data_IF_100912292424
#
_entry.id   IF_100912292424
#
_cell.length_a   1.000
_cell.length_b   1.000
_cell.length_c   1.000
_cell.angle_alpha   90.00
_cell.angle_beta   90.00
_cell.angle_gamma   90.00
#
_symmetry.space_group_name_H-M   'P 1'
#
loop_
_entity.id
_entity.type
_entity.pdbx_description
1 polymer ?
#
# COMPACT_ATOMS: atom_id res chain seq x y z
N UNK A 1 36.07 -24.15 -0.80
CA UNK A 1 34.97 -25.25 -0.38
C UNK A 1 33.11 -24.94 -0.28
N UNK A 2 32.47 -24.88 -1.40
CA UNK A 2 30.48 -24.42 -1.17
C UNK A 2 30.45 -24.88 -0.08
N UNK A 3 29.87 -23.93 1.24
CA UNK A 3 29.00 -24.41 1.77
C UNK A 3 27.82 -25.78 1.35
N UNK A 4 27.40 -26.84 2.05
CA UNK A 4 26.28 -27.49 1.84
C UNK A 4 24.80 -26.86 1.74
N UNK A 5 24.37 -27.22 0.67
CA UNK A 5 22.91 -26.81 0.71
C UNK A 5 21.90 -27.25 1.93
N UNK A 6 21.54 -26.30 2.29
CA UNK A 6 20.86 -26.17 3.95
C UNK A 6 19.41 -26.82 3.06
N UNK A 7 18.46 -27.73 3.96
CA UNK A 7 17.13 -28.43 3.56
C UNK A 7 16.39 -26.70 3.43
N UNK A 8 16.61 -26.20 4.35
CA UNK A 8 15.17 -24.42 4.94
C UNK A 8 16.50 -23.90 4.49
N UNK A 9 16.31 -22.86 3.63
CA UNK A 9 16.79 -21.33 2.99
C UNK A 9 16.36 -20.63 4.16
N UNK A 10 17.14 -19.24 4.22
CA UNK A 10 16.92 -18.21 5.03
C UNK A 10 15.33 -17.73 4.59
N UNK A 11 14.87 -17.14 5.40
CA UNK A 11 13.12 -17.07 4.90
C UNK A 11 12.59 -15.82 5.96
N UNK A 12 11.53 -15.50 6.03
CA UNK A 12 10.87 -14.94 7.01
C UNK A 12 11.51 -13.37 6.56
N UNK A 13 12.27 -12.50 5.98
CA UNK A 13 13.15 -11.54 5.91
C UNK A 13 11.79 -10.37 5.50
N UNK A 14 10.35 -11.07 5.77
CA UNK A 14 9.34 -9.84 5.36
C UNK A 14 9.58 -8.31 5.73
N UNK A 15 10.69 -7.95 7.18
CA UNK A 15 10.17 -6.65 7.14
C UNK A 15 11.12 -5.74 6.38
N UNK A 16 11.58 -6.27 5.49
CA UNK A 16 12.79 -5.67 4.57
C UNK A 16 12.15 -5.27 3.64
N UNK A 17 10.92 -5.77 2.80
CA UNK A 17 10.28 -6.06 1.56
C UNK A 17 9.97 -4.45 1.65
N UNK A 18 10.20 -4.15 0.63
CA UNK A 18 9.14 -2.41 0.38
C UNK A 18 7.80 -3.01 0.05
N UNK A 19 7.04 -4.03 -0.39
CA UNK A 19 5.75 -4.07 -0.19
C UNK A 19 5.05 -4.63 0.90
N UNK A 20 5.95 -5.18 2.10
CA UNK A 20 5.52 -4.81 3.22
C UNK A 20 5.35 -3.30 4.20
N UNK A 21 6.20 -3.08 3.81
CA UNK A 21 6.60 -1.42 4.60
C UNK A 21 5.20 -0.65 4.25
N UNK A 22 4.81 -1.17 2.94
CA UNK A 22 3.91 0.33 2.42
C UNK A 22 2.88 -0.70 2.90
N UNK A 23 2.28 -1.63 2.86
CA UNK A 23 0.77 -2.53 3.24
C UNK A 23 0.80 -1.80 4.54
N UNK A 24 1.51 -1.80 5.47
CA UNK A 24 1.63 -1.86 6.79
C UNK A 24 1.73 -0.35 6.87
N UNK A 25 2.32 0.62 6.56
CA UNK A 25 1.69 2.31 6.04
C UNK A 25 0.40 2.58 6.13
N UNK A 26 -0.02 1.22 4.90
CA UNK A 26 -2.19 1.42 4.43
C UNK A 26 -2.06 1.32 5.76
N UNK A 27 -2.11 -0.18 6.61
CA UNK A 27 -3.05 -0.56 7.38
C UNK A 27 -3.18 0.74 8.49
N UNK A 28 -2.04 1.10 8.73
CA UNK A 28 -1.80 2.02 9.80
C UNK A 28 -3.12 3.51 9.53
N UNK A 29 -2.56 3.92 8.08
CA UNK A 29 -3.87 4.95 7.78
C UNK A 29 -4.90 4.33 7.69
N UNK A 30 -5.27 3.47 7.47
CA UNK A 30 -6.84 2.59 6.64
C UNK A 30 -7.49 2.48 8.51
N UNK A 31 -6.67 2.09 9.90
CA UNK A 31 -7.20 2.00 10.84
C UNK A 31 -8.02 3.68 11.32
N UNK A 32 -6.85 4.47 11.26
CA UNK A 32 -7.02 5.80 11.85
C UNK A 32 -7.63 6.59 10.81
N UNK A 33 -8.02 6.19 9.42
CA UNK A 33 -9.32 6.63 8.89
C UNK A 33 -10.75 6.43 8.99
N UNK A 34 -10.65 4.80 9.25
CA UNK A 34 -11.95 4.40 9.54
C UNK A 34 -12.35 4.92 10.82
N UNK A 35 -11.93 4.99 11.80
CA UNK A 35 -12.29 5.63 13.01
C UNK A 35 -12.81 7.20 12.86
N UNK A 36 -11.91 8.01 12.28
CA UNK A 36 -12.05 9.08 11.80
C UNK A 36 -13.54 9.87 10.75
N UNK A 37 -14.07 8.94 9.48
CA UNK A 37 -14.66 9.11 8.64
C UNK A 37 -15.57 7.96 7.94
N UNK A 38 -15.98 6.98 8.83
CA UNK A 38 -16.21 5.85 8.83
C UNK A 38 -17.28 5.25 9.85
N UNK A 39 -18.32 5.32 9.88
CA UNK A 39 -19.13 5.31 10.64
C UNK A 39 -18.50 3.77 11.70
N UNK A 40 -17.97 3.84 13.26
CA UNK A 40 -17.90 2.74 13.43
C UNK A 40 -18.92 1.44 13.53
N UNK A 41 -19.57 1.69 13.75
CA UNK A 41 -21.23 0.50 13.57
C UNK A 41 -21.36 0.00 12.07
N UNK A 42 -20.66 0.52 11.08
CA UNK A 42 -20.89 0.09 9.51
C UNK A 42 -20.02 -0.93 8.87
N UNK A 43 -20.49 -1.98 8.48
CA UNK A 43 -20.18 -2.92 8.00
C UNK A 43 -18.64 -2.57 6.91
N UNK A 44 -18.89 -1.72 6.77
CA UNK A 44 -17.65 -0.85 6.04
C UNK A 44 -16.63 -0.76 6.53
N UNK A 45 -16.39 -0.20 7.97
CA UNK A 45 -15.48 -0.04 8.68
C UNK A 45 -14.45 -0.97 8.69
N UNK A 46 -15.50 -1.72 9.43
CA UNK A 46 -15.03 -3.58 9.35
C UNK A 46 -14.29 -4.13 8.51
N UNK A 47 -14.61 -4.27 6.97
CA UNK A 47 -14.42 -4.67 5.73
C UNK A 47 -12.89 -3.84 5.18
N UNK A 48 -12.87 -2.60 5.22
CA UNK A 48 -11.62 -1.71 5.12
C UNK A 48 -10.59 -2.19 6.18
N UNK A 49 -10.82 -2.28 7.64
CA UNK A 49 -9.88 -2.34 8.37
C UNK A 49 -9.15 -4.00 8.25
N UNK A 50 -10.37 -5.01 7.44
CA UNK A 50 -9.92 -6.28 7.59
C UNK A 50 -9.07 -6.61 6.10
N UNK A 51 -9.96 -6.09 5.24
CA UNK A 51 -9.00 -6.00 4.09
C UNK A 51 -7.04 -5.71 4.26
N UNK A 52 -6.96 -4.30 4.85
CA UNK A 52 -5.77 -3.73 5.41
C UNK A 52 -4.94 -4.81 6.28
N UNK A 53 -5.77 -5.37 6.82
CA UNK A 53 -4.40 -6.38 7.89
C UNK A 53 -4.50 -7.54 7.19
N UNK A 54 -5.37 -8.32 6.39
CA UNK A 54 -4.97 -9.43 5.74
C UNK A 54 -3.77 -8.88 5.00
N UNK A 55 -3.64 -7.59 4.05
CA UNK A 55 -2.87 -7.27 3.11
C UNK A 55 -1.57 -7.65 3.99
N UNK A 56 -1.31 -6.97 4.70
CA UNK A 56 -0.11 -7.44 5.30
C UNK A 56 0.41 -8.46 5.87
N UNK A 57 -0.83 -8.96 6.71
CA UNK A 57 -0.65 -10.48 7.29
C UNK A 57 0.20 -11.33 6.42
N UNK A 58 -0.84 -11.54 5.27
CA UNK A 58 -0.27 -12.40 4.24
C UNK A 58 1.21 -12.30 3.72
N UNK A 59 1.66 -10.81 3.50
CA UNK A 59 3.04 -10.69 3.23
C UNK A 59 3.79 -11.62 3.95
N UNK A 60 3.66 -11.09 5.61
CA UNK A 60 4.32 -11.81 6.48
C UNK A 60 4.35 -13.26 6.33
N UNK A 61 3.21 -13.61 6.33
CA UNK A 61 2.98 -15.43 6.13
C UNK A 61 3.21 -16.19 5.05
N UNK A 62 3.27 -15.46 4.07
CA UNK A 62 3.75 -15.69 2.73
C UNK A 62 5.47 -16.14 2.76
N UNK A 63 6.18 -15.17 3.17
CA UNK A 63 7.11 -14.65 3.34
C UNK A 63 8.17 -15.61 4.81
N UNK A 64 7.10 -15.86 5.76
CA UNK A 64 7.42 -17.19 6.77
C UNK A 64 7.30 -18.89 6.01
N UNK A 65 6.66 -19.05 5.51
CA UNK A 65 6.31 -20.07 5.06
C UNK A 65 6.97 -20.61 3.60
N UNK A 66 8.03 -19.22 2.82
CA UNK A 66 9.13 -19.36 1.92
C UNK A 66 9.89 -20.85 1.89
N UNK A 67 10.01 -20.93 3.69
CA UNK A 67 11.42 -21.91 3.42
C UNK A 67 11.19 -23.09 3.31
N UNK A 68 9.76 -23.77 3.24
CA UNK A 68 9.09 -24.86 3.28
C UNK A 68 8.25 -25.54 2.55
N UNK A 69 7.43 -23.88 1.71
CA UNK A 69 6.29 -24.24 0.39
C UNK A 69 6.48 -23.19 -0.21
N UNK A 70 7.49 -23.17 -1.10
CA UNK A 70 6.94 -22.20 -2.28
C UNK A 70 5.74 -21.87 -2.93
N UNK A 71 5.18 -22.61 -3.00
CA UNK A 71 3.42 -23.03 -3.60
C UNK A 71 2.96 -22.05 -2.81
N UNK A 72 2.78 -21.90 -1.29
CA UNK A 72 2.18 -21.19 -0.22
C UNK A 72 2.60 -19.93 -0.21
N UNK A 73 3.85 -19.52 -0.20
CA UNK A 73 4.34 -18.36 -0.80
C UNK A 73 3.62 -17.57 -1.29
N UNK A 74 3.68 -18.07 -2.95
CA UNK A 74 3.03 -17.37 -3.75
C UNK A 74 1.54 -17.17 -4.01
N UNK A 75 1.09 -18.38 -2.65
CA UNK A 75 -0.45 -18.20 -3.29
C UNK A 75 -1.02 -17.03 -2.13
N UNK A 76 -0.36 -17.04 -0.70
CA UNK A 76 -0.23 -15.87 0.05
C UNK A 76 0.13 -14.23 -0.36
N UNK A 77 0.73 -14.66 -1.05
CA UNK A 77 1.29 -12.98 -2.19
C UNK A 77 0.15 -12.54 -2.73
N UNK A 78 -0.73 -13.33 -3.31
CA UNK A 78 -1.35 -13.40 -4.54
C UNK A 78 -3.06 -12.86 -3.52
N UNK A 79 -3.03 -13.64 -2.78
CA UNK A 79 -4.00 -12.94 -1.71
C UNK A 79 -3.88 -11.90 -1.11
N UNK A 80 -2.53 -11.46 -0.33
CA UNK A 80 -2.29 -9.91 -0.04
C UNK A 80 -2.46 -9.07 -1.30
N UNK A 81 -1.99 -8.98 -2.29
CA UNK A 81 -2.62 -8.38 -3.61
C UNK A 81 -4.26 -7.99 -3.76
N UNK A 82 -5.11 -9.18 -3.99
CA UNK A 82 -6.32 -9.31 -3.59
C UNK A 82 -7.00 -8.23 -2.40
N UNK A 83 -6.39 -9.08 -1.43
CA UNK A 83 -7.06 -8.20 -0.31
C UNK A 83 -6.53 -6.84 -0.36
N UNK A 84 -5.74 -5.94 -0.90
CA UNK A 84 -5.41 -4.82 -0.91
C UNK A 84 -6.02 -4.26 -2.07
N UNK A 85 -6.25 -4.55 -2.94
CA UNK A 85 -7.44 -4.23 -4.24
C UNK A 85 -8.66 -4.16 -4.10
N UNK A 86 -9.17 -4.97 -2.95
CA UNK A 86 -10.21 -4.73 -2.37
C UNK A 86 -10.45 -3.63 -1.41
N UNK A 87 -9.50 -2.80 -0.86
CA UNK A 87 -9.47 -1.66 0.05
C UNK A 87 -9.22 -0.58 -0.84
N UNK A 88 -8.59 -0.95 -2.08
CA UNK A 88 -8.62 0.54 -3.05
C UNK A 88 -9.85 0.28 -3.49
N UNK A 89 -10.79 -0.16 -4.04
CA UNK A 89 -12.32 -0.47 -4.37
C UNK A 89 -12.88 0.78 -2.91
N UNK A 90 -12.87 -0.24 -1.71
CA UNK A 90 -13.67 0.71 -0.70
C UNK A 90 -13.18 2.68 -0.79
N UNK A 91 -11.78 2.91 -0.69
CA UNK A 91 -11.58 4.05 -0.82
C UNK A 91 -12.07 5.01 -2.24
N UNK A 92 -12.10 4.02 -2.75
CA UNK A 92 -12.74 4.83 -4.43
C UNK A 92 -14.01 4.76 -4.38
N UNK A 93 -14.71 4.48 -3.69
CA UNK A 93 -16.18 4.06 -3.20
C UNK A 93 -16.41 4.93 -2.05
N UNK A 94 -15.64 5.37 -1.16
CA UNK A 94 -16.07 6.22 -0.09
C UNK A 94 -15.36 7.68 -1.28
N UNK A 95 -14.84 7.97 -2.19
CA UNK A 95 -14.69 9.36 -2.59
C UNK A 95 -16.14 9.54 -3.50
N UNK A 96 -16.15 8.58 -4.38
CA UNK A 96 -17.46 8.50 -5.16
C UNK A 96 -18.90 8.70 -4.29
N UNK A 97 -19.24 7.82 -3.47
CA UNK A 97 -20.68 7.99 -3.22
C UNK A 97 -20.51 9.42 -2.06
N UNK A 98 -19.61 10.32 -2.18
CA UNK A 98 -19.51 11.07 -1.07
C UNK A 98 -19.62 12.62 -1.71
N UNK A 99 -19.19 12.35 -3.44
CA UNK A 99 -19.19 13.08 -4.10
C UNK A 99 -17.86 14.52 -3.85
N UNK A 100 -16.61 13.36 -3.45
CA UNK A 100 -15.29 13.78 -2.92
C UNK A 100 -14.58 13.55 -4.45
N UNK A 101 -13.61 14.55 -4.75
CA UNK A 101 -12.86 14.24 -5.62
C UNK A 101 -11.84 13.19 -5.59
N UNK A 102 -11.46 11.91 -6.99
CA UNK A 102 -10.37 11.32 -6.78
C UNK A 102 -9.32 12.05 -7.37
N UNK A 103 -8.05 12.21 -7.56
CA UNK A 103 -7.28 13.45 -7.51
C UNK A 103 -6.36 12.67 -8.64
N UNK A 104 -6.06 13.63 -10.06
CA UNK A 104 -5.38 12.81 -11.05
C UNK A 104 -3.96 12.49 -10.09
N UNK A 105 -2.80 11.42 -10.81
CA UNK A 105 -1.66 11.07 -10.42
C UNK A 105 -0.89 12.40 -10.43
N UNK A 106 -0.81 13.34 -11.25
CA UNK A 106 -0.23 14.18 -11.84
C UNK A 106 -0.24 15.84 -10.58
N UNK A 107 -1.82 15.54 -9.84
CA UNK A 107 -2.27 16.59 -9.24
C UNK A 107 -1.09 17.33 -7.84
N UNK A 108 -0.85 18.35 -7.82
CA UNK A 108 0.35 18.97 -6.54
C UNK A 108 0.80 18.30 -5.68
N UNK A 109 -0.95 18.12 -5.11
CA UNK A 109 -0.64 18.02 -3.80
C UNK A 109 -0.67 16.09 -3.64
N UNK A 110 -0.64 15.49 -4.48
CA UNK A 110 -0.46 13.91 -4.68
C UNK A 110 1.34 14.42 -5.18
N UNK A 111 1.98 14.50 -5.91
CA UNK A 111 3.27 14.99 -6.31
C UNK A 111 4.03 15.34 -5.25
N UNK A 112 3.50 16.28 -4.37
CA UNK A 112 4.31 16.27 -2.59
C UNK A 112 4.29 15.50 -1.92
N UNK A 113 3.04 14.90 -1.91
CA UNK A 113 2.77 13.30 -1.24
C UNK A 113 4.15 12.28 -1.15
N UNK A 114 3.95 11.69 -2.68
CA UNK A 114 4.60 10.75 -3.34
C UNK A 114 6.44 11.16 -2.91
N UNK A 115 6.83 12.62 -3.35
CA UNK A 115 8.03 13.28 -2.89
C UNK A 115 8.21 12.73 -1.65
N UNK A 116 7.63 13.22 -0.30
CA UNK A 116 8.21 13.21 0.89
C UNK A 116 8.32 11.55 1.28
N UNK A 117 7.61 10.59 0.55
CA UNK A 117 8.26 9.60 0.94
C UNK A 117 7.59 8.90 2.19
N UNK A 118 6.73 9.31 2.43
CA UNK A 118 6.23 9.39 4.15
C UNK A 118 6.20 7.68 4.45
N UNK A 119 7.06 7.13 5.95
CA UNK A 119 7.24 5.56 6.08
C UNK A 119 6.42 5.73 7.22
N UNK A 120 5.69 6.96 7.75
CA UNK A 120 5.04 6.52 9.54
C UNK A 120 3.51 7.54 9.29
N UNK A 121 2.41 6.90 10.21
CA UNK A 121 1.40 7.46 9.97
C UNK A 121 1.37 9.02 10.45
N UNK A 122 2.61 9.44 11.39
CA UNK A 122 2.60 11.01 11.26
C UNK A 122 3.15 11.69 10.50
N UNK A 123 4.17 11.23 9.76
CA UNK A 123 4.07 11.92 8.65
C UNK A 123 3.26 12.11 6.96
N UNK A 124 2.11 11.11 7.64
CA UNK A 124 0.86 11.20 6.86
C UNK A 124 0.30 12.63 7.24
N UNK A 125 0.28 12.49 8.51
CA UNK A 125 -0.66 13.45 9.26
C UNK A 125 -0.10 15.18 9.21
N UNK A 126 1.52 15.13 9.46
CA UNK A 126 2.14 15.77 8.78
C UNK A 126 1.81 16.52 8.02
N UNK A 127 2.16 15.40 6.48
CA UNK A 127 1.59 16.61 5.51
C UNK A 127 0.22 16.54 4.85
N UNK A 128 -1.08 16.11 5.33
CA UNK A 128 -2.23 16.67 5.45
C UNK A 128 -2.08 17.80 6.39
N UNK A 129 -1.81 18.26 6.90
CA UNK A 129 -1.78 19.39 7.76
C UNK A 129 -0.95 20.50 6.50
N UNK A 130 0.05 20.49 6.42
CA UNK A 130 0.58 21.23 5.51
C UNK A 130 -0.03 21.49 4.13
N UNK A 131 -0.84 20.37 3.94
CA UNK A 131 -1.60 20.97 2.63
C UNK A 131 -2.78 21.56 2.82
N UNK A 132 -3.51 21.32 4.02
CA UNK A 132 -4.51 22.12 4.06
C UNK A 132 -4.19 24.00 4.67
N UNK A 133 -3.19 23.86 5.82
CA UNK A 133 -2.80 25.31 5.37
C UNK A 133 -2.30 26.13 4.14
N UNK A 134 -2.12 25.76 3.03
CA UNK A 134 -1.30 25.82 1.54
C UNK A 134 -2.80 26.55 1.01
N UNK A 135 -4.07 25.90 1.48
CA UNK A 135 -5.07 26.02 0.74
C UNK A 135 -5.41 27.39 1.48
N UNK A 136 -5.58 27.32 2.74
CA UNK A 136 -6.09 28.60 3.37
C UNK A 136 -5.44 29.58 2.74
N UNK A 137 -3.99 29.97 2.98
CA UNK A 137 -2.84 30.78 2.40
C UNK A 137 -3.60 31.24 0.42
N UNK A 138 -3.90 30.51 0.38
CA UNK A 138 -4.33 30.97 -1.30
C UNK A 138 -5.53 31.60 -1.59
N UNK A 139 -6.01 31.41 -0.77
CA UNK A 139 -7.54 31.99 -0.62
C UNK A 139 -7.70 33.62 -0.23
N UNK A 140 -7.01 33.63 1.21
CA UNK A 140 -6.64 34.84 1.97
C UNK A 140 -5.70 36.05 0.78
N UNK A 141 -5.02 35.64 0.01
CA UNK A 141 -4.47 36.32 -0.51
C UNK A 141 -5.07 36.90 -1.93
N UNK A 142 -6.10 35.84 -2.52
CA UNK A 142 -7.16 36.14 -3.38
C UNK A 142 -8.22 36.94 -2.80
N UNK A 143 -8.48 37.21 -1.41
CA UNK A 143 -9.43 38.17 -1.07
C UNK A 143 -9.02 39.74 -0.88
N UNK A 144 -7.53 39.44 -0.46
CA UNK A 144 -6.94 41.23 -0.54
C UNK A 144 -6.87 41.77 -1.64
N UNK A 145 -7.36 41.01 -3.06
CA UNK A 145 -6.58 42.10 -4.14
C UNK A 145 -8.40 42.03 -4.76
N UNK A 146 -9.29 41.66 -4.41
CA UNK A 146 -10.84 41.62 -4.86
C UNK A 146 -11.47 43.10 -4.19
N UNK A 147 -10.63 44.61 -4.13
CA UNK A 147 -11.10 44.70 -3.96
C UNK A 147 -11.37 46.39 -5.13
N UNK A 148 -11.76 45.81 -6.44
CA UNK A 148 -13.00 47.23 -7.23
C UNK A 148 -13.27 46.08 -8.45
N UNK A 149 -14.40 46.21 -8.08
CA UNK A 149 -15.25 46.23 -9.62
C UNK A 149 -15.61 44.62 -10.14
N UNK A 150 -17.07 44.75 -10.57
CA UNK A 150 -17.44 44.29 -11.51
C UNK A 150 -18.03 43.01 -11.67
N UNK A 151 -18.90 41.85 -11.43
CA UNK A 151 -19.82 40.71 -12.43
C UNK A 151 -19.77 40.23 -13.33
N UNK A 152 -18.37 39.02 -13.50
CA UNK A 152 -18.78 37.74 -14.31
C UNK A 152 -18.79 36.66 -13.93
N UNK A 153 -19.39 35.43 -14.02
CA UNK A 153 -19.11 34.02 -13.62
C UNK A 153 -18.52 33.39 -14.77
N UNK A 154 -16.93 33.25 -14.80
CA UNK A 154 -16.32 32.54 -16.04
C UNK A 154 -15.91 31.58 -15.16
N UNK A 155 -16.43 30.46 -15.38
CA UNK A 155 -16.45 28.81 -15.21
C UNK A 155 -14.75 28.33 -15.13
N UNK A 156 -14.93 27.71 -14.18
CA UNK A 156 -13.73 26.57 -13.67
C UNK A 156 -12.86 26.72 -12.30
N UNK A 157 -13.64 26.39 -11.30
CA UNK A 157 -13.48 26.09 -10.10
C UNK A 157 -12.06 26.52 -9.42
N UNK A 158 -11.69 27.42 -9.02
CA UNK A 158 -10.74 28.36 -7.89
C UNK A 158 -10.56 27.22 -6.80
N UNK A 159 -10.02 25.82 -7.02
CA UNK A 159 -8.97 25.12 -6.04
C UNK A 159 -9.92 24.72 -4.69
N UNK A 160 -11.05 24.51 -4.47
CA UNK A 160 -12.26 23.80 -3.42
C UNK A 160 -10.95 23.63 -2.24
N UNK A 161 -10.95 24.00 -1.03
CA UNK A 161 -10.37 23.30 -0.19
C UNK A 161 -10.54 22.06 0.00
N UNK A 162 -9.50 21.23 -0.28
CA UNK A 162 -9.56 19.83 0.43
C UNK A 162 -9.62 19.34 1.88
N UNK A 163 -10.54 18.75 1.87
CA UNK A 163 -11.03 18.41 3.13
C UNK A 163 -9.78 17.64 3.95
N UNK A 164 -9.93 17.29 4.71
CA UNK A 164 -8.95 16.04 5.45
C UNK A 164 -9.13 14.57 4.70
N UNK A 165 -10.32 14.42 4.90
CA UNK A 165 -11.06 13.17 4.43
C UNK A 165 -10.17 12.61 2.97
N UNK A 166 -10.68 13.73 2.31
CA UNK A 166 -9.87 14.03 0.71
C UNK A 166 -8.58 13.56 0.33
N UNK A 167 -7.55 14.30 1.38
CA UNK A 167 -6.38 14.27 1.15
C UNK A 167 -5.99 12.58 1.72
N UNK A 168 -6.71 12.41 2.67
CA UNK A 168 -5.94 10.83 3.43
C UNK A 168 -6.53 9.74 2.16
N UNK A 169 -7.85 9.79 2.15
CA UNK A 169 -8.18 9.30 1.05
C UNK A 169 -7.36 9.08 -0.35
N UNK A 170 -6.66 10.27 -0.85
CA UNK A 170 -6.29 10.12 -2.39
C UNK A 170 -4.87 9.46 -1.84
N UNK A 171 -4.13 10.02 -0.46
CA UNK A 171 -3.17 9.44 -0.04
C UNK A 171 -3.10 8.00 -0.17
N UNK A 172 -3.84 7.48 0.33
CA UNK A 172 -4.28 5.92 0.58
C UNK A 172 -4.53 5.21 -0.88
N UNK A 173 -4.82 5.52 -1.45
CA UNK A 173 -5.05 5.27 -2.75
C UNK A 173 -3.86 5.07 -3.85
N UNK A 174 -2.86 5.98 -3.17
CA UNK A 174 -1.47 6.46 -3.99
C UNK A 174 -0.46 5.65 -3.32
N UNK A 175 -0.95 5.05 -1.88
CA UNK A 175 -0.25 4.24 -1.39
C UNK A 175 -0.33 2.48 -2.04
N UNK A 176 -2.05 2.14 -1.83
CA UNK A 176 -2.58 1.12 -2.31
C UNK A 176 -1.61 0.76 -3.70
N UNK A 177 -2.09 1.27 -4.48
CA UNK A 177 -1.40 1.61 -6.03
C UNK A 177 0.25 1.15 -6.13
N UNK A 178 0.83 1.70 -5.06
CA UNK A 178 2.16 1.13 -5.45
C UNK A 178 2.50 0.11 -4.34
N UNK A 179 1.87 -0.38 -3.63
CA UNK A 179 1.88 -1.70 -2.98
C UNK A 179 1.25 -2.84 -3.63
N UNK A 180 0.60 -2.52 -4.47
CA UNK A 180 -0.23 -3.44 -5.80
C UNK A 180 1.08 -3.96 -6.51
N UNK A 181 1.44 -2.69 -7.23
CA UNK A 181 2.69 -2.92 -7.94
C UNK A 181 3.90 -3.40 -7.54
N UNK A 182 4.48 -3.25 -6.38
CA UNK A 182 5.34 -3.80 -5.66
C UNK A 182 5.09 -5.72 -5.23
N UNK A 183 3.98 -5.90 -4.81
CA UNK A 183 2.89 -7.36 -4.75
C UNK A 183 3.07 -8.37 -6.36
N UNK A 184 2.96 -7.76 -7.23
CA UNK A 184 2.59 -7.83 -8.48
C UNK A 184 4.23 -8.75 -8.76
N UNK A 185 5.02 -7.61 -8.67
CA UNK A 185 6.36 -7.56 -9.15
C UNK A 185 7.00 -8.52 -8.21
N UNK A 186 6.48 -9.01 -6.94
CA UNK A 186 6.89 -9.98 -6.19
C UNK A 186 6.55 -11.10 -6.53
N UNK A 187 5.47 -11.39 -6.64
CA UNK A 187 4.70 -12.70 -7.15
C UNK A 187 5.70 -13.26 -8.49
N UNK A 188 5.94 -12.58 -9.52
CA UNK A 188 6.90 -12.11 -10.80
C UNK A 188 8.11 -13.13 -10.74
N UNK A 189 8.46 -12.48 -9.76
CA UNK A 189 10.01 -12.94 -8.57
C UNK A 189 9.92 -13.94 -8.03
N UNK A 190 8.82 -14.44 -7.22
CA UNK A 190 8.64 -15.98 -6.56
C UNK A 190 8.43 -17.11 -7.60
N UNK A 191 7.48 -16.66 -8.70
CA UNK A 191 6.99 -17.74 -9.48
C UNK A 191 8.35 -18.14 -10.41
N UNK A 192 9.05 -17.07 -10.90
CA UNK A 192 10.50 -17.17 -11.65
C UNK A 192 11.35 -18.05 -10.88
N UNK A 193 11.43 -17.98 -9.64
CA UNK A 193 12.21 -18.67 -8.46
C UNK A 193 11.50 -20.11 -8.32
N UNK A 194 10.44 -19.89 -8.35
CA UNK A 194 9.71 -21.40 -8.19
C UNK A 194 9.99 -22.29 -9.68
N UNK A 195 9.88 -21.65 -10.73
CA UNK A 195 10.11 -22.23 -11.58
C UNK A 195 11.69 -23.03 -11.93
N UNK A 196 12.66 -22.24 -11.80
CA UNK A 196 13.74 -22.50 -11.95
C UNK A 196 14.40 -23.28 -11.08
N UNK A 197 14.44 -23.05 -9.70
CA UNK A 197 14.84 -23.99 -8.39
C UNK A 197 13.51 -25.08 -7.58
N UNK A 198 12.51 -25.34 -8.69
CA UNK A 198 12.06 -26.30 -7.55
C UNK A 198 11.15 -25.95 -6.15
N UNK A 199 11.04 -26.63 -5.70
CA UNK A 199 9.87 -26.34 -4.33
C UNK A 199 11.19 -26.89 -3.51
N UNK A 200 10.05 -27.49 -2.43
CA UNK A 200 10.99 -28.12 -0.92
C UNK A 200 11.49 -29.93 -1.64
N UNK A 201 10.33 -30.16 -2.49
CA UNK A 201 10.57 -31.52 -2.68
C UNK A 201 11.49 -32.14 -3.52
N UNK A 202 12.21 -31.11 -4.28
CA UNK A 202 13.22 -30.85 -5.34
C UNK A 202 14.23 -31.04 -4.33
N UNK A 203 14.51 -29.48 -3.53
CA UNK A 203 15.91 -29.31 -2.85
C UNK A 203 15.98 -30.64 -2.17
N UNK A 204 14.61 -31.09 -1.19
CA UNK A 204 14.95 -32.14 -0.35
C UNK A 204 15.77 -33.31 -1.13
N UNK A 205 15.34 -33.78 -2.54
CA UNK A 205 16.07 -35.03 -3.10
C UNK A 205 17.59 -34.07 -3.67
N UNK A 206 17.78 -33.28 -3.77
CA UNK A 206 19.21 -32.81 -4.22
C UNK A 206 20.09 -32.85 -3.00
N UNK A 207 19.33 -32.61 -1.66
CA UNK A 207 20.19 -32.49 -0.42
C UNK A 207 20.18 -33.80 0.05
N UNK A 208 19.58 -34.72 -0.20
CA UNK A 208 19.64 -36.32 0.23
C UNK A 208 20.51 -37.25 -0.70
N UNK A 209 20.46 -36.56 -1.89
CA UNK A 209 21.32 -37.23 -3.00
C UNK A 209 23.09 -37.00 -3.03
N UNK A 210 23.32 -35.53 -2.59
CA UNK A 210 24.31 -35.14 -1.90
C UNK A 210 25.21 -35.77 -0.97
N UNK A 211 24.36 -35.96 0.19
CA UNK A 211 24.50 -36.61 1.03
C UNK A 211 24.85 -37.88 1.38
N UNK A 212 24.02 -39.14 -0.22
CA UNK A 212 24.42 -39.96 -0.39
C UNK A 212 26.03 -40.01 -0.96
N UNK A 213 26.05 -39.30 -1.73
CA UNK A 213 27.45 -39.45 -2.49
C UNK A 213 28.20 -39.09 -1.62
N UNK A 214 28.74 -38.57 -0.59
CA UNK A 214 29.38 -38.17 0.71
C UNK A 214 29.37 -39.33 1.55
N UNK A 215 28.86 -40.08 1.80
CA UNK A 215 29.28 -41.37 2.46
C UNK A 215 30.37 -42.50 1.86
N UNK A 216 31.60 -42.72 2.35
CA UNK A 216 32.21 -43.24 1.97
C UNK A 216 32.05 -44.65 2.10
#
# INVERSE_FOLDING_TARGET
MTEPEALIPKHGGYRNLKSFQVAQLVYDVTVRFCDRYIDPRSRTHDQMVQAARSGVQNIAEGSQASGTSKKMELKLTNVARASLEELRLDYEDFLRQRGLPQLAPNHPALMRFKAKRCATLDEVRAWVEKERSRTRTNTDEQERVAGAESSVPVGGDPWQSLSSSVLVANAALSLLNLACYLLDRQLAAQAATFEKEGGFTERLYRVRSAARKGKP
#
